data_IF_058563455256
#
_entry.id   IF_058563455256
#
_cell.length_a   1.000
_cell.length_b   1.000
_cell.length_c   1.000
_cell.angle_alpha   90.00
_cell.angle_beta   90.00
_cell.angle_gamma   90.00
#
_symmetry.space_group_name_H-M   'P 1'
#
loop_
_entity.id
_entity.type
_entity.pdbx_description
1 polymer ?
#
# COMPACT_ATOMS: atom_id res chain seq x y z
N UNK A 1 -13.39 2.33 -14.18
CA UNK A 1 -14.57 3.38 -13.87
C UNK A 1 -13.71 4.78 -14.28
N UNK A 2 -14.76 5.82 -15.02
CA UNK A 2 -13.85 7.35 -15.75
C UNK A 2 -14.93 8.31 -14.53
N UNK A 3 -13.56 9.38 -14.49
CA UNK A 3 -14.17 10.20 -13.66
C UNK A 3 -15.02 11.31 -15.02
N UNK A 4 -15.89 12.32 -14.34
CA UNK A 4 -16.67 13.20 -15.25
C UNK A 4 -16.08 13.56 -16.22
N UNK A 5 -16.25 13.88 -17.67
CA UNK A 5 -15.41 15.15 -19.05
C UNK A 5 -15.40 16.19 -18.22
N UNK A 6 -16.11 16.80 -17.35
CA UNK A 6 -15.98 18.48 -16.97
C UNK A 6 -15.00 18.90 -15.82
N UNK A 7 -14.91 17.40 -15.54
CA UNK A 7 -13.57 17.34 -14.09
C UNK A 7 -12.14 17.09 -15.17
N UNK A 8 -12.30 16.27 -15.64
CA UNK A 8 -10.91 15.60 -17.11
C UNK A 8 -10.61 16.95 -17.48
N UNK A 9 -11.73 17.52 -18.29
CA UNK A 9 -11.34 18.50 -19.07
C UNK A 9 -10.56 19.93 -18.75
N UNK A 10 -10.88 20.41 -16.98
CA UNK A 10 -10.18 20.89 -16.29
C UNK A 10 -8.39 20.40 -16.22
N UNK A 11 -8.45 19.87 -16.15
CA UNK A 11 -6.95 19.41 -15.55
C UNK A 11 -6.97 18.90 -14.22
N UNK A 12 -5.70 19.53 -13.80
CA UNK A 12 -5.17 20.10 -12.71
C UNK A 12 -6.63 20.17 -11.57
N UNK A 13 -6.77 21.53 -12.16
CA UNK A 13 -8.16 22.19 -10.97
C UNK A 13 -9.34 20.96 -10.72
N UNK A 14 -9.36 20.06 -12.09
CA UNK A 14 -10.63 19.27 -11.80
C UNK A 14 -10.25 18.15 -11.06
N UNK A 15 -8.99 18.10 -11.23
CA UNK A 15 -8.31 17.10 -10.14
C UNK A 15 -8.17 17.18 -8.36
N UNK A 16 -8.01 18.59 -8.26
CA UNK A 16 -8.04 19.30 -6.76
C UNK A 16 -9.33 18.88 -6.50
N UNK A 17 -10.71 19.12 -7.50
CA UNK A 17 -12.34 19.01 -7.26
C UNK A 17 -12.41 17.58 -6.91
N UNK A 18 -11.91 16.96 -7.58
CA UNK A 18 -12.31 15.19 -7.83
C UNK A 18 -11.61 14.65 -6.40
N UNK A 19 -11.08 15.16 -6.10
CA UNK A 19 -10.23 14.67 -4.46
C UNK A 19 -10.87 15.04 -3.62
N UNK A 20 -11.68 16.29 -3.19
CA UNK A 20 -12.37 16.80 -2.20
C UNK A 20 -13.60 16.36 -2.53
N UNK A 21 -14.22 15.82 -3.56
CA UNK A 21 -15.54 15.13 -3.66
C UNK A 21 -15.37 14.09 -2.88
N UNK A 22 -14.46 13.21 -3.04
CA UNK A 22 -14.03 11.71 -2.88
C UNK A 22 -14.09 12.31 -1.10
N UNK A 23 -13.66 12.80 -0.63
CA UNK A 23 -13.22 13.29 0.80
C UNK A 23 -14.36 13.99 1.63
N UNK A 24 -15.18 14.56 0.89
CA UNK A 24 -16.26 14.86 1.75
C UNK A 24 -17.42 13.58 1.94
N UNK A 25 -17.47 12.61 1.05
CA UNK A 25 -18.21 11.01 1.37
C UNK A 25 -18.01 10.85 2.71
N UNK A 26 -16.50 11.10 3.50
CA UNK A 26 -16.59 10.61 4.88
C UNK A 26 -16.80 11.90 6.00
N UNK A 27 -17.05 11.44 7.07
CA UNK A 27 -16.72 12.66 7.67
C UNK A 27 -15.54 13.13 8.16
N UNK A 28 -15.59 14.38 8.38
CA UNK A 28 -14.13 14.69 8.81
C UNK A 28 -13.51 14.60 9.46
N UNK A 29 -13.44 14.11 10.91
CA UNK A 29 -13.07 13.52 11.89
C UNK A 29 -12.72 12.55 11.69
N UNK A 30 -12.84 11.52 10.74
CA UNK A 30 -11.94 10.32 10.50
C UNK A 30 -10.70 10.29 9.11
N UNK A 31 -9.99 9.90 9.54
CA UNK A 31 -8.73 9.75 9.08
C UNK A 31 -9.14 9.10 7.93
N UNK A 32 -8.55 9.53 6.58
CA UNK A 32 -9.17 8.71 5.78
C UNK A 32 -8.03 8.69 4.44
N UNK A 33 -7.97 7.87 3.75
CA UNK A 33 -7.28 7.45 2.84
C UNK A 33 -7.67 6.90 1.20
N UNK A 34 -7.65 7.66 0.14
CA UNK A 34 -7.92 7.46 -0.47
C UNK A 34 -6.42 7.01 -2.14
N UNK A 35 -6.82 6.21 -2.80
CA UNK A 35 -5.99 4.99 -3.47
C UNK A 35 -6.88 4.87 -5.04
N UNK A 36 -6.17 5.32 -5.46
CA UNK A 36 -6.77 5.44 -7.25
C UNK A 36 -5.72 4.86 -7.84
N UNK A 37 -6.24 3.68 -8.74
CA UNK A 37 -5.07 2.65 -9.78
C UNK A 37 -5.74 3.35 -11.10
N UNK A 38 -4.60 3.81 -11.67
CA UNK A 38 -4.82 3.24 -13.36
C UNK A 38 -3.63 3.16 -13.97
N UNK A 39 -4.21 2.60 -15.25
CA UNK A 39 -2.50 2.94 -16.05
C UNK A 39 -2.91 3.98 -16.71
N UNK A 40 -1.95 5.45 -16.21
CA UNK A 40 -2.25 6.67 -16.67
C UNK A 40 -2.25 6.75 -18.26
N UNK A 41 -1.18 6.06 -19.00
CA UNK A 41 -1.22 6.00 -20.58
C UNK A 41 -2.30 5.92 -21.26
N UNK A 42 -2.71 4.53 -20.96
CA UNK A 42 -3.96 3.56 -21.79
C UNK A 42 -5.02 5.12 -20.91
N UNK A 43 -5.34 5.40 -20.20
CA UNK A 43 -6.42 5.92 -19.66
C UNK A 43 -6.52 6.93 -20.38
N UNK A 44 -5.39 8.08 -20.22
CA UNK A 44 -5.10 9.07 -21.43
C UNK A 44 -5.85 9.02 -22.77
N UNK A 45 -4.91 7.93 -23.18
CA UNK A 45 -5.62 7.85 -24.89
C UNK A 45 -7.13 7.31 -25.00
N UNK A 46 -7.54 6.80 -23.94
CA UNK A 46 -8.65 6.24 -24.21
C UNK A 46 -10.10 7.47 -23.69
N UNK A 47 -9.91 8.56 -23.15
CA UNK A 47 -10.13 9.63 -23.11
C UNK A 47 -10.34 10.03 -23.91
N UNK A 48 -8.80 10.73 -24.41
CA UNK A 48 -9.27 11.51 -25.85
C UNK A 48 -9.60 10.57 -26.87
N UNK A 49 -9.58 9.73 -27.40
CA UNK A 49 -10.21 8.98 -28.47
C UNK A 49 -12.01 9.52 -27.79
N UNK A 50 -12.06 9.20 -26.56
CA UNK A 50 -13.51 8.90 -26.59
C UNK A 50 -14.21 10.43 -26.74
N UNK A 51 -13.31 11.22 -26.93
CA UNK A 51 -14.12 12.75 -26.75
C UNK A 51 -14.09 13.81 -25.27
N UNK A 52 -13.49 12.95 -24.47
CA UNK A 52 -14.11 13.48 -23.31
C UNK A 52 -13.02 14.81 -22.70
N UNK A 53 -11.60 14.64 -23.11
CA UNK A 53 -10.43 15.29 -22.98
C UNK A 53 -9.76 16.06 -24.80
N UNK A 54 -9.61 17.18 -24.48
CA UNK A 54 -9.12 17.58 -26.16
C UNK A 54 -7.55 17.41 -25.91
N UNK A 55 -7.09 17.32 -25.31
CA UNK A 55 -5.52 16.53 -25.23
C UNK A 55 -5.47 15.70 -23.72
N UNK A 56 -4.50 14.69 -24.22
CA UNK A 56 -3.88 13.42 -23.20
C UNK A 56 -3.49 13.66 -22.30
N UNK A 57 -2.96 15.26 -22.26
CA UNK A 57 -2.25 15.84 -21.34
C UNK A 57 -3.20 16.52 -20.06
N UNK A 58 -4.49 16.74 -20.40
CA UNK A 58 -5.26 17.15 -19.78
C UNK A 58 -5.60 16.15 -18.46
N UNK A 59 -5.38 14.27 -18.86
CA UNK A 59 -5.39 13.73 -17.84
C UNK A 59 -4.58 13.63 -16.68
N UNK A 60 -3.08 13.95 -16.84
CA UNK A 60 -1.82 13.79 -16.38
C UNK A 60 -2.47 15.35 -15.43
N UNK A 61 -2.14 16.33 -15.90
CA UNK A 61 -2.61 17.17 -15.08
C UNK A 61 -3.80 17.04 -14.10
N UNK A 62 -4.83 16.28 -14.62
CA UNK A 62 -5.84 15.48 -13.16
C UNK A 62 -5.07 15.25 -12.47
N UNK A 63 -4.33 14.20 -12.96
CA UNK A 63 -4.07 12.82 -11.49
C UNK A 63 -3.10 13.67 -10.93
N UNK A 64 -2.56 14.65 -11.65
CA UNK A 64 -1.40 15.49 -10.89
C UNK A 64 -2.19 16.25 -9.50
N UNK A 65 -2.94 17.12 -10.04
CA UNK A 65 -3.97 17.36 -9.29
C UNK A 65 -4.87 16.85 -8.18
N UNK A 66 -5.64 15.59 -8.42
CA UNK A 66 -5.89 14.37 -7.81
C UNK A 66 -4.65 14.29 -6.45
N UNK A 67 -3.83 13.90 -6.55
CA UNK A 67 -2.64 13.45 -5.22
C UNK A 67 -1.84 14.86 -5.13
N UNK A 68 -2.63 16.44 -5.41
CA UNK A 68 -2.10 17.06 -4.75
C UNK A 68 -1.56 17.27 -3.21
N UNK A 69 -0.87 18.03 -3.24
CA UNK A 69 -0.29 18.22 -1.24
C UNK A 69 -1.07 18.23 -0.66
N UNK A 70 -2.55 19.53 -1.76
CA UNK A 70 -3.77 20.13 -0.87
C UNK A 70 -4.41 19.26 -0.55
N UNK A 71 -4.53 17.88 -1.12
CA UNK A 71 -5.59 16.83 -0.78
C UNK A 71 -4.75 15.69 0.12
N UNK A 72 -4.58 15.80 1.11
CA UNK A 72 -3.77 14.85 2.24
C UNK A 72 -3.81 13.32 2.20
N UNK A 73 -3.49 12.90 1.99
CA UNK A 73 -4.01 11.17 2.03
C UNK A 73 -4.26 10.54 0.76
N UNK A 74 -4.77 10.92 -0.17
CA UNK A 74 -4.97 11.54 -1.61
C UNK A 74 -3.51 10.85 -2.93
N UNK A 75 -4.34 9.42 -3.27
CA UNK A 75 -2.89 9.13 -3.83
C UNK A 75 -3.61 8.38 -5.37
N UNK A 76 -3.10 9.18 -6.45
CA UNK A 76 -3.09 8.36 -7.66
C UNK A 76 -1.65 7.54 -8.08
N UNK A 77 -1.96 6.31 -7.99
CA UNK A 77 -0.94 5.06 -8.31
C UNK A 77 -1.14 4.36 -10.16
N UNK A 78 0.18 5.09 -10.57
CA UNK A 78 -0.39 4.58 -11.55
C UNK A 78 0.68 3.07 -12.34
N UNK A 79 -0.05 1.92 -12.65
CA UNK A 79 0.14 0.69 -12.52
C UNK A 79 0.68 0.26 -13.85
N UNK A 80 1.02 1.13 -15.05
CA UNK A 80 1.63 0.91 -16.00
C UNK A 80 1.06 -0.17 -16.93
N UNK A 81 1.47 -0.72 -17.99
CA UNK A 81 0.90 -1.47 -18.77
C UNK A 81 1.04 -2.31 -18.94
N UNK A 82 -0.66 -3.25 -18.85
CA UNK A 82 -1.01 -4.84 -18.44
C UNK A 82 -2.16 -5.23 -18.02
N UNK A 83 -2.43 -6.45 -18.40
CA UNK A 83 -4.25 -6.51 -17.53
C UNK A 83 -3.92 -7.34 -16.24
N UNK A 84 -5.04 -6.92 -15.83
CA UNK A 84 -5.09 -7.39 -13.88
C UNK A 84 -4.06 -6.14 -13.39
N UNK A 85 -3.16 -5.64 -13.77
CA UNK A 85 -2.57 -5.50 -13.00
C UNK A 85 -2.95 -4.21 -11.87
N UNK A 86 -3.92 -3.48 -12.32
CA UNK A 86 -4.73 -2.67 -11.38
C UNK A 86 -5.21 -3.20 -10.54
N UNK A 87 -6.20 -4.33 -10.48
CA UNK A 87 -6.91 -4.98 -9.45
C UNK A 87 -6.04 -6.09 -8.99
N UNK A 88 -4.85 -6.27 -9.49
CA UNK A 88 -4.24 -6.63 -8.21
C UNK A 88 -3.12 -5.99 -7.35
N UNK A 89 -2.80 -4.60 -7.68
CA UNK A 89 -2.30 -3.86 -6.72
C UNK A 89 -3.75 -3.24 -5.67
N UNK A 90 -4.60 -3.17 -6.05
CA UNK A 90 -5.58 -2.63 -5.33
C UNK A 90 -6.32 -3.62 -4.07
N UNK A 91 -5.88 -5.09 -4.50
CA UNK A 91 -6.15 -6.05 -3.69
C UNK A 91 -5.83 -5.74 -2.65
N UNK A 92 -4.30 -6.11 -3.35
CA UNK A 92 -2.98 -6.28 -2.36
C UNK A 92 -3.21 -4.82 -1.19
N UNK A 93 -3.42 -3.60 -1.39
CA UNK A 93 -3.60 -3.01 -0.74
C UNK A 93 -5.14 -2.67 0.18
N UNK A 94 -5.67 -2.94 -0.22
CA UNK A 94 -7.06 -3.31 0.42
C UNK A 94 -6.42 -3.66 1.87
N UNK A 95 -6.33 -5.28 0.89
CA UNK A 95 -6.06 -6.45 2.16
C UNK A 95 -5.03 -6.08 2.96
N UNK A 96 -3.89 -5.41 3.10
CA UNK A 96 -2.92 -4.79 3.83
C UNK A 96 -3.26 -4.02 4.64
N UNK A 97 -4.33 -2.90 4.09
CA UNK A 97 -4.65 -1.48 4.90
C UNK A 97 -5.75 -2.34 5.70
N UNK A 98 -6.53 -3.15 5.60
CA UNK A 98 -7.43 -3.85 6.66
C UNK A 98 -6.77 -4.53 7.76
N UNK A 99 -5.79 -5.42 7.32
CA UNK A 99 -5.25 -6.23 8.19
C UNK A 99 -4.53 -4.83 9.26
N UNK A 100 -3.92 -4.06 8.95
CA UNK A 100 -2.96 -2.65 9.87
C UNK A 100 -4.13 -2.43 10.42
N UNK A 101 -5.27 -1.68 9.81
CA UNK A 101 -6.47 -0.92 10.77
C UNK A 101 -6.84 -1.97 12.09
N UNK A 102 -6.12 -3.19 11.91
CA UNK A 102 -7.14 -4.52 12.91
C UNK A 102 -8.76 -4.21 13.42
N UNK A 103 -9.33 -4.01 12.33
CA UNK A 103 -10.79 -3.98 12.70
C UNK A 103 -11.11 -2.31 12.77
N UNK A 104 -10.34 -1.59 13.41
CA UNK A 104 -10.55 0.42 13.51
C UNK A 104 -10.51 0.78 12.31
N UNK A 105 -10.83 0.15 10.77
CA UNK A 105 -11.90 0.80 9.74
C UNK A 105 -13.06 0.66 9.90
N UNK A 106 -13.79 1.78 10.00
CA UNK A 106 -15.30 1.81 10.27
C UNK A 106 -16.17 1.77 8.72
N UNK A 107 -15.60 2.24 7.39
CA UNK A 107 -16.36 2.14 6.38
C UNK A 107 -14.90 1.90 5.52
N UNK A 108 -15.36 2.06 4.40
CA UNK A 108 -14.65 1.23 2.87
C UNK A 108 -15.53 1.82 1.87
N UNK A 109 -15.20 3.04 0.89
CA UNK A 109 -15.85 3.43 -0.65
C UNK A 109 -14.92 2.32 -1.58
N UNK A 110 -15.62 1.47 -1.98
CA UNK A 110 -14.65 0.39 -3.14
C UNK A 110 -15.49 1.10 -4.54
N UNK A 111 -13.94 1.58 -5.67
CA UNK A 111 -14.79 1.81 -7.02
C UNK A 111 -14.73 0.83 -7.91
N UNK A 112 -15.07 -0.33 -7.93
CA UNK A 112 -15.01 -1.48 -8.67
C UNK A 112 -16.46 -1.85 -9.31
N UNK A 113 -17.19 -1.08 -9.44
CA UNK A 113 -18.71 -1.29 -9.50
C UNK A 113 -18.86 -1.88 -11.36
N UNK A 114 -17.87 -1.68 -12.05
CA UNK A 114 -17.75 -1.76 -13.48
C UNK A 114 -17.20 -3.19 -13.62
N UNK A 115 -16.47 -4.07 -12.80
CA UNK A 115 -15.59 -5.25 -13.43
C UNK A 115 -16.27 -6.05 -12.47
N UNK A 116 -16.70 -7.55 -12.99
CA UNK A 116 -17.51 -8.32 -12.45
C UNK A 116 -16.39 -9.31 -12.03
N UNK A 117 -15.12 -8.86 -12.09
CA UNK A 117 -13.82 -9.53 -11.54
C UNK A 117 -13.57 -9.47 -10.12
N UNK A 118 -14.18 -8.00 -9.66
CA UNK A 118 -14.49 -8.05 -8.15
C UNK A 118 -15.26 -8.98 -7.50
N UNK A 119 -16.32 -9.78 -8.39
CA UNK A 119 -17.08 -10.39 -7.41
C UNK A 119 -16.38 -11.45 -6.25
N UNK A 120 -15.06 -12.03 -6.65
CA UNK A 120 -14.31 -12.92 -5.79
C UNK A 120 -13.60 -11.82 -4.58
N UNK A 121 -13.27 -11.06 -4.63
CA UNK A 121 -12.45 -9.98 -3.98
C UNK A 121 -13.90 -9.62 -2.99
N UNK A 122 -15.18 -9.13 -3.29
CA UNK A 122 -15.42 -9.31 -2.10
C UNK A 122 -16.14 -10.23 -1.25
N UNK A 123 -16.10 -11.49 -2.35
CA UNK A 123 -16.81 -12.73 -1.46
C UNK A 123 -15.71 -13.09 -0.39
N UNK A 124 -14.56 -12.41 -0.57
CA UNK A 124 -13.13 -12.71 0.55
C UNK A 124 -13.40 -11.56 2.20
N UNK A 125 -14.43 -10.54 1.50
CA UNK A 125 -14.51 -9.38 2.58
C UNK A 125 -15.84 -9.77 3.22
N UNK A 126 -16.25 -10.76 3.45
CA UNK A 126 -17.78 -11.18 3.92
C UNK A 126 -18.03 -10.80 5.40
N UNK A 127 -16.79 -10.95 6.00
CA UNK A 127 -16.90 -10.49 7.42
C UNK A 127 -16.77 -8.92 7.81
N UNK A 128 -16.66 -8.08 6.40
CA UNK A 128 -16.28 -6.73 6.42
C UNK A 128 -18.12 -6.00 5.61
N UNK A 129 -19.03 -6.90 4.94
CA UNK A 129 -19.39 -6.35 4.10
C UNK A 129 -20.30 -5.11 4.58
N UNK A 130 -20.51 -4.99 6.01
CA UNK A 130 -21.37 -4.03 6.44
C UNK A 130 -20.59 -2.56 6.42
N UNK A 131 -19.47 -2.40 6.23
CA UNK A 131 -18.42 -1.49 5.84
C UNK A 131 -18.90 -0.81 4.85
N UNK A 132 -18.74 -2.15 3.30
CA UNK A 132 -18.47 -1.96 2.44
C UNK A 132 -19.67 -0.82 1.83
N UNK A 133 -19.30 -0.03 1.03
CA UNK A 133 -19.97 1.07 0.16
C UNK A 133 -19.50 1.01 -1.51
N UNK A 134 -20.18 0.02 -2.21
CA UNK A 134 -19.98 -0.03 -3.48
C UNK A 134 -19.93 1.60 -4.36
N UNK A 135 -18.69 2.41 -4.77
CA UNK A 135 -18.78 3.58 -5.60
C UNK A 135 -19.58 3.25 -7.00
N UNK A 136 -20.30 3.70 -7.40
CA UNK A 136 -21.27 3.41 -8.46
C UNK A 136 -20.93 5.02 -9.76
N UNK A 137 -20.22 4.44 -10.73
CA UNK A 137 -20.28 5.25 -11.86
C UNK A 137 -21.16 4.90 -13.12
N UNK A 138 -20.30 3.97 -13.73
CA UNK A 138 -21.31 3.14 -14.44
C UNK A 138 -22.62 2.36 -13.90
N UNK A 139 -23.46 1.36 -14.84
CA UNK A 139 -24.31 1.06 -14.17
C UNK A 139 -23.40 -0.50 -13.56
N UNK A 140 -23.99 -0.64 -12.17
CA UNK A 140 -23.50 -1.98 -11.25
C UNK A 140 -23.48 -3.13 -12.15
N UNK A 141 -22.40 -4.01 -12.37
CA UNK A 141 -22.49 -5.12 -13.30
C UNK A 141 -23.08 -5.93 -12.34
N UNK A 142 -23.23 -7.12 -13.17
CA UNK A 142 -24.81 -8.26 -12.71
C UNK A 142 -23.92 -9.46 -11.85
N UNK A 143 -22.53 -9.45 -11.70
CA UNK A 143 -22.40 -10.57 -10.46
C UNK A 143 -22.08 -9.78 -9.49
N UNK A 144 -22.09 -8.60 -9.17
CA UNK A 144 -22.01 -7.43 -8.06
C UNK A 144 -23.36 -7.37 -7.47
N UNK A 145 -24.32 -7.13 -7.90
CA UNK A 145 -25.98 -6.99 -7.80
C UNK A 145 -26.04 -8.08 -6.55
N UNK A 146 -25.88 -9.37 -6.29
CA UNK A 146 -26.23 -9.94 -5.28
C UNK A 146 -25.53 -9.50 -3.57
N UNK A 147 -24.54 -9.19 -3.70
CA UNK A 147 -23.75 -8.19 -2.85
C UNK A 147 -24.47 -7.46 -1.93
N UNK A 148 -25.57 -6.35 -2.62
CA UNK A 148 -26.16 -5.50 -2.30
C UNK A 148 -27.63 -5.79 -0.89
N UNK A 149 -27.77 -7.13 -1.99
CA UNK A 149 -28.79 -8.30 -0.95
C UNK A 149 -28.35 -8.73 0.86
N UNK A 150 -26.90 -8.71 0.63
CA UNK A 150 -25.91 -9.27 1.73
C UNK A 150 -25.46 -8.15 2.38
N UNK A 151 -25.91 -6.79 2.37
CA UNK A 151 -25.47 -5.84 3.38
C UNK A 151 -24.24 -4.69 2.89
N UNK A 152 -24.12 -5.05 1.81
CA UNK A 152 -22.92 -4.06 0.95
C UNK A 152 -23.83 -2.78 0.26
N UNK A 153 -23.15 -1.23 0.86
CA UNK A 153 -23.83 -0.54 0.55
C UNK A 153 -23.91 0.29 -0.72
N UNK A 154 -24.55 0.92 -1.70
CA UNK A 154 -24.65 1.66 -3.05
C UNK A 154 -24.35 2.78 -2.69
N UNK A 155 -22.94 3.81 -3.33
CA UNK A 155 -22.82 5.20 -3.36
C UNK A 155 -22.90 5.23 -4.28
N UNK A 156 -23.49 6.52 -5.15
CA UNK A 156 -23.40 7.41 -5.99
C UNK A 156 -22.89 8.54 -5.82
N UNK A 157 -21.57 9.08 -6.59
CA UNK A 157 -21.56 10.54 -5.74
C UNK A 157 -21.88 11.37 -7.26
N UNK A 158 -22.42 12.32 -6.98
CA UNK A 158 -22.86 13.03 -8.12
C UNK A 158 -21.84 14.05 -8.73
N UNK A 159 -22.01 13.62 -10.01
CA UNK A 159 -21.05 14.40 -11.29
C UNK A 159 -19.54 14.12 -10.71
N UNK A 160 -19.36 13.00 -10.28
CA UNK A 160 -18.05 12.71 -9.99
C UNK A 160 -17.39 11.91 -11.40
N UNK A 161 -18.12 10.58 -11.50
CA UNK A 161 -18.06 9.73 -12.55
C UNK A 161 -18.85 9.80 -13.79
N UNK A 162 -18.49 9.41 -14.94
CA UNK A 162 -19.26 9.05 -16.07
C UNK A 162 -20.61 8.09 -15.84
N UNK A 163 -21.42 8.37 -16.15
CA UNK A 163 -22.68 7.08 -15.76
C UNK A 163 -22.78 6.30 -17.14
N UNK A 164 -22.32 6.36 -17.92
CA UNK A 164 -22.11 5.24 -19.14
C UNK A 164 -20.41 4.98 -19.29
N UNK A 165 -20.11 3.86 -19.85
CA UNK A 165 -19.08 3.04 -21.16
C UNK A 165 -18.71 4.22 -21.80
N UNK A 166 -17.25 4.70 -21.82
CA UNK A 166 -17.08 5.17 -22.90
C UNK A 166 -17.05 4.19 -24.28
N UNK A 167 -17.48 5.02 -25.67
CA UNK A 167 -17.93 4.03 -26.22
C UNK A 167 -16.67 4.74 -27.75
N UNK A 168 -15.94 3.90 -27.88
CA UNK A 168 -14.61 4.39 -28.39
C UNK A 168 -15.02 4.06 -29.97
N UNK A 169 -15.88 3.13 -30.44
CA UNK A 169 -17.00 2.64 -32.18
C UNK A 169 -17.49 4.21 -32.41
N UNK A 170 -17.89 5.43 -32.01
CA UNK A 170 -18.35 6.48 -32.16
C UNK A 170 -17.66 7.46 -33.46
N UNK A 171 -18.25 6.95 -34.60
CA UNK A 171 -17.22 7.86 -35.06
C UNK A 171 -16.92 9.60 -34.55
N UNK A 172 -16.09 10.08 -34.55
CA UNK A 172 -15.39 11.59 -34.65
C UNK A 172 -16.68 12.39 -35.03
N UNK A 173 -17.50 13.04 -34.38
CA UNK A 173 -18.04 14.49 -34.78
C UNK A 173 -17.83 15.04 -34.35
N UNK A 174 -16.51 15.78 -35.35
CA UNK A 174 -15.76 16.38 -35.77
C UNK A 174 -16.89 17.73 -36.05
N UNK A 175 -17.08 18.98 -35.20
CA UNK A 175 -18.01 19.68 -35.44
C UNK A 175 -17.14 20.65 -36.48
N UNK A 176 -17.99 20.74 -37.62
CA UNK A 176 -17.51 21.90 -38.40
C UNK A 176 -16.97 22.80 -38.18
N UNK A 177 -15.99 23.40 -38.37
CA UNK A 177 -15.72 24.97 -38.16
C UNK A 177 -16.41 25.52 -39.81
N UNK A 178 -16.97 26.22 -40.07
CA UNK A 178 -17.56 26.73 -41.02
C UNK A 178 -17.10 27.82 -41.13
N UNK A 179 -15.34 28.03 -41.99
CA UNK A 179 -15.04 29.29 -42.87
C UNK A 179 -14.55 28.89 -43.95
N UNK A 180 -15.52 28.91 -45.03
CA UNK A 180 -14.43 29.26 -46.54
C UNK A 180 -13.44 28.73 -47.31
N UNK A 181 -13.82 27.95 -48.29
CA UNK A 181 -13.10 28.52 -49.75
C UNK A 181 -12.32 28.61 -49.95
N UNK A 182 -10.62 27.45 -50.35
CA UNK A 182 -10.96 26.66 -51.85
C UNK A 182 -9.89 25.79 -51.84
N UNK A 183 -10.15 24.34 -52.84
CA UNK A 183 -9.44 23.80 -53.89
C UNK A 183 -8.38 22.95 -53.54
N UNK A 184 -8.63 21.85 -53.88
CA UNK A 184 -8.43 20.74 -54.47
C UNK A 184 -6.47 20.48 -54.70
N UNK A 185 -5.83 19.78 -54.15
CA UNK A 185 -4.84 18.75 -54.99
C UNK A 185 -5.33 17.44 -54.78
N UNK A 186 -5.34 16.40 -56.00
CA UNK A 186 -5.75 15.29 -55.83
C UNK A 186 -4.31 14.92 -55.97
N UNK A 187 -4.14 13.72 -55.16
CA UNK A 187 -2.75 12.83 -55.34
C UNK A 187 -3.00 11.42 -55.00
N UNK A 188 -3.59 10.33 -55.96
CA UNK A 188 -3.56 8.96 -55.61
C UNK A 188 -2.33 8.32 -56.03
N UNK A 189 -2.03 7.23 -54.97
CA UNK A 189 -0.79 6.36 -55.45
C UNK A 189 -1.01 5.16 -54.76
N UNK A 190 -1.07 4.03 -55.39
CA UNK A 190 -1.87 2.54 -54.93
C UNK A 190 -0.39 1.81 -54.98
N UNK A 191 -0.62 1.10 -53.86
CA UNK A 191 -0.03 -0.35 -53.95
C UNK A 191 1.62 -0.74 -54.02
N UNK A 192 2.39 -0.77 -52.73
CA UNK A 192 3.29 -2.34 -52.59
C UNK A 192 2.95 -3.25 -51.75
N UNK A 193 2.64 -4.46 -52.40
CA UNK A 193 2.24 -6.00 -51.47
C UNK A 193 3.27 -6.11 -50.81
N UNK A 194 3.89 -7.07 -50.01
CA UNK A 194 4.97 -7.69 -49.64
C UNK A 194 4.33 -9.03 -48.61
N UNK A 195 4.17 -9.90 -48.71
CA UNK A 195 4.12 -11.44 -48.43
C UNK A 195 5.26 -11.92 -47.83
N UNK A 196 5.08 -13.08 -46.69
CA UNK A 196 5.53 -13.62 -46.23
C UNK A 196 5.89 -14.38 -45.12
N UNK A 197 4.85 -15.83 -44.78
CA UNK A 197 5.53 -17.31 -45.17
C UNK A 197 6.29 -17.17 -43.63
N UNK A 198 5.79 -18.21 -42.95
CA UNK A 198 6.81 -19.11 -42.41
C UNK A 198 7.43 -20.42 -42.63
N UNK A 199 7.94 -21.19 -41.85
CA UNK A 199 7.85 -22.17 -41.54
C UNK A 199 8.81 -22.73 -40.43
N UNK A 200 9.50 -23.96 -39.74
CA UNK A 200 8.74 -25.01 -38.65
C UNK A 200 9.64 -25.24 -37.67
N UNK A 201 8.91 -26.03 -36.76
CA UNK A 201 10.34 -26.47 -35.75
C UNK A 201 10.95 -27.88 -35.92
N UNK A 202 11.97 -27.88 -34.70
CA UNK A 202 12.68 -28.95 -34.85
C UNK A 202 12.85 -29.43 -33.34
N UNK A 203 13.00 -30.70 -33.18
CA UNK A 203 13.18 -31.23 -31.37
C UNK A 203 14.51 -31.44 -31.80
N UNK A 204 15.35 -32.23 -29.87
CA UNK A 204 16.06 -32.64 -29.80
C UNK A 204 17.55 -32.17 -29.42
N UNK A 205 18.67 -32.11 -28.60
CA UNK A 205 18.34 -33.11 -27.16
C UNK A 205 19.61 -32.87 -26.38
N UNK A 206 19.13 -33.33 -25.18
CA UNK A 206 20.18 -33.58 -24.24
C UNK A 206 21.59 -33.02 -23.67
N UNK A 207 21.35 -32.27 -21.82
CA UNK A 207 22.46 -32.67 -21.09
C UNK A 207 24.08 -32.10 -21.30
N UNK A 208 24.69 -31.89 -20.32
CA UNK A 208 24.53 -31.91 -18.80
C UNK A 208 25.66 -31.15 -17.83
N UNK A 209 25.63 -30.58 -16.76
CA UNK A 209 26.43 -29.88 -15.95
C UNK A 209 25.61 -29.06 -14.91
N UNK A 210 25.83 -28.83 -13.71
CA UNK A 210 26.87 -29.63 -12.42
C UNK A 210 25.73 -29.29 -11.08
N UNK A 211 25.66 -30.48 -10.37
CA UNK A 211 25.05 -30.13 -9.06
C UNK A 211 25.76 -29.63 -8.03
N UNK A 212 25.48 -28.73 -7.35
CA UNK A 212 26.44 -28.63 -5.72
C UNK A 212 25.35 -29.20 -4.78
N UNK A 213 25.48 -30.53 -4.44
CA UNK A 213 24.97 -30.79 -3.05
C UNK A 213 25.72 -29.71 -1.77
N UNK A 214 24.70 -29.90 -0.79
CA UNK A 214 25.30 -29.69 0.74
C UNK A 214 24.04 -30.36 1.63
N UNK A 215 24.96 -31.80 2.10
CA UNK A 215 24.51 -32.77 2.88
C UNK A 215 24.26 -32.02 3.99
N UNK A 216 23.28 -32.39 4.76
CA UNK A 216 23.11 -32.70 6.52
C UNK A 216 24.47 -33.41 6.76
N UNK A 217 24.96 -32.94 8.36
CA UNK A 217 25.30 -33.39 9.76
C UNK A 217 24.37 -33.12 10.63
N UNK A 218 24.23 -33.82 11.67
CA UNK A 218 23.71 -33.45 12.80
C UNK A 218 24.74 -32.90 14.01
N UNK A 219 24.10 -32.22 15.04
CA UNK A 219 24.38 -31.72 15.97
C UNK A 219 23.56 -30.91 17.19
N UNK A 220 23.01 -32.22 17.43
CA UNK A 220 23.07 -31.43 18.96
C UNK A 220 22.12 -29.92 19.36
N UNK A 221 20.75 -30.64 19.81
CA UNK A 221 19.82 -28.90 20.00
C UNK A 221 20.21 -28.96 21.42
N UNK A 222 20.28 -27.90 22.36
CA UNK A 222 20.46 -27.29 23.46
C UNK A 222 18.98 -26.60 23.31
N UNK A 223 17.81 -27.31 23.91
CA UNK A 223 16.57 -26.86 24.20
C UNK A 223 17.18 -25.27 25.09
N UNK A 224 16.36 -24.27 25.13
CA UNK A 224 16.44 -23.13 25.63
C UNK A 224 14.67 -22.28 25.08
N UNK A 225 14.49 -22.42 23.84
CA UNK A 225 13.54 -21.75 23.18
C UNK A 225 12.40 -21.81 23.69
N UNK A 226 11.81 -21.52 25.08
CA UNK A 226 10.85 -21.14 25.91
C UNK A 226 10.98 -20.18 27.14
N UNK A 227 10.48 -19.27 26.55
CA UNK A 227 9.63 -18.23 27.95
C UNK A 227 9.19 -16.99 27.15
N UNK A 228 8.15 -17.14 26.58
CA UNK A 228 7.35 -16.31 26.76
C UNK A 228 8.05 -14.70 27.07
N UNK A 229 7.79 -13.13 25.91
CA UNK A 229 7.51 -11.39 25.91
C UNK A 229 5.82 -12.15 26.40
N UNK A 230 5.47 -11.45 27.32
CA UNK A 230 3.83 -11.74 27.69
C UNK A 230 3.65 -9.90 26.98
N UNK A 231 2.85 -10.16 26.44
CA UNK A 231 1.45 -8.61 26.12
C UNK A 231 1.62 -7.70 27.32
N UNK A 232 1.49 -6.07 27.13
CA UNK A 232 1.10 -5.83 28.20
C UNK A 232 -0.71 -5.31 28.04
N UNK A 233 -1.69 -5.73 29.66
CA UNK A 233 -2.93 -5.36 29.31
C UNK A 233 -3.09 -3.94 29.45
N UNK A 234 -4.22 -3.57 28.67
CA UNK A 234 -4.38 -1.87 28.43
C UNK A 234 -5.47 -1.80 30.00
N UNK A 235 -5.80 -0.49 30.40
CA UNK A 235 -6.73 0.06 30.75
C UNK A 235 -6.13 1.72 31.16
N UNK A 236 -7.37 2.43 31.04
CA UNK A 236 -7.63 3.96 30.37
C UNK A 236 -7.25 4.68 31.43
N UNK A 237 -6.85 5.62 31.88
CA UNK A 237 -7.36 7.07 32.77
C UNK A 237 -6.16 7.92 32.36
N UNK A 238 -7.24 9.28 32.14
CA UNK A 238 -5.93 10.69 31.70
C UNK A 238 -6.31 11.40 33.49
N UNK A 239 -5.53 12.05 33.72
CA UNK A 239 -5.88 13.80 33.37
C UNK A 239 -4.80 14.55 33.08
N UNK A 240 -5.43 15.73 32.03
CA UNK A 240 -4.76 16.91 32.04
C UNK A 240 -3.41 17.70 32.53
N UNK A 241 -2.70 18.51 31.30
CA UNK A 241 -2.13 19.64 31.85
C UNK A 241 -1.09 20.30 30.83
N UNK A 242 -1.71 21.29 30.34
CA UNK A 242 -1.40 22.77 29.54
C UNK A 242 -0.09 22.77 29.14
N UNK A 243 -0.13 23.08 27.50
CA UNK A 243 0.94 24.16 27.62
C UNK A 243 2.15 24.19 26.22
N UNK A 244 2.14 24.70 24.87
CA UNK A 244 2.75 25.01 23.97
C UNK A 244 2.91 24.50 22.82
N UNK A 245 2.97 25.98 21.84
CA UNK A 245 3.00 25.91 20.37
C UNK A 245 4.30 25.16 19.35
N UNK A 246 3.96 25.22 17.99
CA UNK A 246 4.82 24.94 17.31
C UNK A 246 5.85 23.39 16.28
N UNK A 247 5.65 22.88 14.84
CA UNK A 247 5.72 21.79 14.46
C UNK A 247 6.76 21.48 14.05
N UNK A 248 6.68 20.05 13.29
CA UNK A 248 7.39 18.77 13.10
C UNK A 248 8.36 19.17 12.10
N UNK A 249 9.64 18.01 11.91
CA UNK A 249 9.81 17.50 10.61
C UNK A 249 9.58 16.05 10.74
N UNK A 250 9.40 15.34 9.41
CA UNK A 250 8.85 13.84 9.11
C UNK A 250 10.07 13.12 9.39
N UNK A 251 9.90 11.86 9.67
CA UNK A 251 11.08 10.96 9.60
C UNK A 251 11.77 10.40 8.43
N UNK A 252 13.10 11.04 8.57
CA UNK A 252 13.96 10.27 7.75
C UNK A 252 13.87 8.81 7.96
N UNK A 253 13.57 8.11 6.99
CA UNK A 253 13.60 6.82 6.87
C UNK A 253 15.44 6.00 6.93
N UNK A 254 16.05 5.97 8.43
CA UNK A 254 17.18 5.79 8.53
C UNK A 254 17.08 4.48 8.57
N UNK A 255 17.52 3.59 6.83
CA UNK A 255 18.18 2.52 6.72
C UNK A 255 19.18 2.29 8.16
N UNK A 256 19.68 2.13 9.03
CA UNK A 256 20.99 2.29 9.61
C UNK A 256 21.41 1.16 8.76
N UNK A 257 22.55 1.85 8.23
CA UNK A 257 23.74 1.04 7.73
C UNK A 257 24.18 0.21 8.62
N UNK A 258 24.06 -1.31 8.30
CA UNK A 258 24.89 -1.85 9.39
C UNK A 258 26.31 -1.40 9.37
N UNK A 259 26.51 -0.51 10.91
CA UNK A 259 27.68 0.08 11.28
C UNK A 259 28.45 -0.95 11.65
N UNK A 260 29.64 -1.59 10.95
CA UNK A 260 30.80 -2.35 10.94
C UNK A 260 31.49 -2.01 12.41
N UNK A 261 30.91 -1.34 13.00
CA UNK A 261 31.80 -1.00 14.11
C UNK A 261 31.73 -2.60 15.28
N UNK A 262 32.96 -2.97 15.32
CA UNK A 262 32.98 -3.65 16.12
C UNK A 262 32.62 -3.87 17.73
N UNK A 263 31.58 -4.43 18.20
CA UNK A 263 30.62 -4.16 19.39
C UNK A 263 32.17 -4.09 20.28
N UNK A 264 32.59 -3.64 21.27
CA UNK A 264 32.88 -4.31 22.25
C UNK A 264 32.70 -4.43 23.32
N UNK A 265 32.49 -5.59 24.22
CA UNK A 265 32.45 -5.42 25.45
C UNK A 265 33.95 -6.61 25.83
N UNK A 266 33.89 -6.50 27.09
CA UNK A 266 35.02 -8.00 27.36
C UNK A 266 34.22 -9.24 27.66
N UNK A 267 34.94 -10.60 27.81
CA UNK A 267 34.53 -11.72 27.55
C UNK A 267 34.00 -12.18 28.98
N UNK A 268 34.40 -11.49 30.37
CA UNK A 268 33.77 -11.29 31.70
C UNK A 268 32.35 -10.66 31.52
N UNK A 269 32.54 -9.46 31.08
CA UNK A 269 30.97 -8.88 31.19
C UNK A 269 29.43 -9.61 30.86
N UNK A 270 30.15 -10.63 28.90
CA UNK A 270 29.13 -11.17 28.87
C UNK A 270 29.29 -12.76 29.73
N UNK A 271 30.41 -13.08 30.48
CA UNK A 271 30.08 -14.18 31.47
C UNK A 271 29.11 -13.56 32.42
N UNK A 272 29.36 -12.42 33.24
CA UNK A 272 28.24 -11.90 33.97
C UNK A 272 27.42 -11.90 33.96
N UNK A 273 26.61 -10.97 32.66
CA UNK A 273 25.19 -11.11 32.28
C UNK A 273 24.34 -12.14 32.40
N UNK A 274 25.21 -13.82 31.71
CA UNK A 274 24.83 -14.79 31.39
C UNK A 274 24.45 -15.36 32.79
N UNK A 275 25.17 -14.84 34.06
CA UNK A 275 24.82 -15.89 34.90
C UNK A 275 24.58 -14.83 35.87
N UNK A 276 23.83 -13.72 35.88
CA UNK A 276 22.90 -13.25 36.94
C UNK A 276 21.61 -14.13 37.03
N UNK A 277 21.05 -14.20 38.25
CA UNK A 277 19.73 -15.32 38.73
C UNK A 277 19.34 -14.09 39.57
N UNK A 278 18.05 -13.56 40.01
CA UNK A 278 17.37 -13.98 38.90
C UNK A 278 17.53 -12.83 37.72
N UNK A 279 16.94 -13.69 36.35
CA UNK A 279 17.08 -13.22 35.26
C UNK A 279 17.40 -11.14 35.07
N UNK A 280 17.97 -10.88 34.56
CA UNK A 280 17.59 -8.86 34.56
C UNK A 280 16.61 -9.00 34.00
N UNK A 281 15.89 -7.91 33.85
CA UNK A 281 14.25 -6.87 33.11
C UNK A 281 15.12 -6.49 31.82
N UNK A 282 14.76 -7.15 30.56
CA UNK A 282 15.34 -6.26 29.46
C UNK A 282 14.68 -4.73 29.19
N UNK A 283 13.01 -4.75 29.44
CA UNK A 283 12.87 -3.89 29.44
C UNK A 283 12.80 -2.46 30.47
N UNK A 284 13.98 -2.73 31.29
CA UNK A 284 14.32 -2.08 32.10
C UNK A 284 15.65 -1.54 32.01
N UNK A 285 16.28 -2.24 31.60
CA UNK A 285 17.89 -1.92 31.21
C UNK A 285 18.01 -1.51 29.91
N UNK A 286 17.08 -2.09 28.80
CA UNK A 286 17.39 -1.61 27.13
C UNK A 286 16.59 -1.28 26.67
N UNK A 287 15.61 -0.15 27.33
CA UNK A 287 14.95 0.37 27.02
C UNK A 287 14.79 1.94 27.07
N UNK A 288 14.23 3.40 26.70
CA UNK A 288 14.15 4.24 27.87
C UNK A 288 13.33 4.48 27.95
N UNK A 289 12.08 3.65 27.65
CA UNK A 289 11.01 3.48 28.72
C UNK A 289 10.44 2.56 30.17
N UNK A 290 10.41 3.11 31.28
CA UNK A 290 10.32 2.35 31.92
C UNK A 290 9.50 1.40 31.72
N UNK A 291 10.29 0.04 32.69
CA UNK A 291 9.48 -1.86 32.75
C UNK A 291 7.72 -1.28 32.55
N UNK A 292 7.02 -1.78 31.85
CA UNK A 292 5.52 -1.77 32.17
C UNK A 292 4.89 -2.18 33.16
N UNK A 293 5.97 -3.84 33.65
CA UNK A 293 5.23 -4.22 34.53
C UNK A 293 5.94 -3.74 36.06
N UNK A 294 6.40 -2.69 35.79
CA UNK A 294 6.64 -2.03 37.06
C UNK A 294 7.49 -2.85 38.14
N UNK A 295 6.76 -2.71 39.35
CA UNK A 295 6.94 -3.30 40.82
C UNK A 295 6.48 -4.99 40.48
N UNK A 296 5.85 -5.23 39.41
CA UNK A 296 5.29 -6.77 39.32
C UNK A 296 5.87 -7.59 38.39
N UNK A 297 7.45 -6.54 37.93
CA UNK A 297 8.15 -7.99 37.16
C UNK A 297 8.84 -8.97 37.81
N UNK A 298 8.69 -10.03 37.09
CA UNK A 298 9.44 -11.54 37.38
C UNK A 298 10.70 -11.35 37.09
N UNK A 299 11.34 -9.89 36.73
CA UNK A 299 12.48 -9.89 36.25
C UNK A 299 13.05 -9.00 37.38
N UNK A 300 14.49 -9.05 37.07
CA UNK A 300 15.28 -8.19 38.49
C UNK A 300 15.35 -7.15 37.70
N UNK A 301 15.50 -5.85 38.87
CA UNK A 301 15.58 -4.31 38.46
C UNK A 301 16.40 -3.60 39.30
N UNK A 302 17.21 -4.56 40.16
CA UNK A 302 17.99 -4.37 41.16
C UNK A 302 19.65 -4.17 41.02
N UNK A 303 19.67 -4.79 39.81
CA UNK A 303 21.33 -4.62 39.14
C UNK A 303 22.15 -3.54 38.40
N UNK A 304 22.79 -2.89 39.23
CA UNK A 304 23.82 -1.95 38.32
C UNK A 304 24.49 -2.56 37.32
N UNK A 305 24.76 -2.35 36.55
CA UNK A 305 25.07 -2.57 35.53
C UNK A 305 26.63 -1.61 34.93
N UNK A 306 28.04 -2.30 34.20
CA UNK A 306 28.70 -1.25 33.86
C UNK A 306 28.34 -1.12 32.53
N UNK A 307 29.17 -0.15 31.45
CA UNK A 307 28.70 0.22 29.71
C UNK A 307 29.29 -1.32 29.14
N UNK A 308 30.12 -1.73 29.77
CA UNK A 308 30.81 -2.69 29.08
C UNK A 308 29.55 -3.81 29.05
N UNK A 309 29.19 -4.04 30.47
CA UNK A 309 28.16 -5.12 30.47
C UNK A 309 26.71 -4.97 29.91
N UNK A 310 25.98 -3.42 30.10
CA UNK A 310 24.83 -3.44 29.50
C UNK A 310 25.13 -3.46 27.85
N UNK A 311 26.69 -2.88 27.17
CA UNK A 311 26.74 -3.33 25.91
C UNK A 311 26.56 -4.79 25.48
N UNK A 312 27.04 -5.45 26.46
CA UNK A 312 27.01 -7.29 26.68
C UNK A 312 25.60 -7.80 26.34
N UNK A 313 25.02 -6.88 27.08
CA UNK A 313 23.47 -7.48 27.37
C UNK A 313 22.41 -6.95 26.06
N UNK A 314 22.69 -6.06 25.14
CA UNK A 314 22.30 -5.77 24.44
C UNK A 314 22.53 -6.86 23.34
N UNK A 315 23.97 -6.87 22.96
CA UNK A 315 24.82 -7.88 22.18
C UNK A 315 23.67 -9.17 22.40
N UNK A 316 23.69 -9.64 23.30
CA UNK A 316 23.03 -11.43 23.82
C UNK A 316 21.39 -11.09 23.39
N UNK A 317 20.83 -9.78 23.32
CA UNK A 317 19.07 -9.84 22.93
C UNK A 317 19.20 -9.39 21.09
N UNK A 318 20.06 -8.98 21.20
CA UNK A 318 19.95 -8.66 19.35
C UNK A 318 20.11 -9.69 18.77
N UNK A 319 21.09 -11.00 19.17
CA UNK A 319 21.14 -12.48 18.56
C UNK A 319 19.73 -12.93 18.16
N UNK A 320 18.33 -12.02 19.33
CA UNK A 320 17.24 -13.07 19.02
C UNK A 320 16.79 -11.99 18.11
N UNK A 321 16.32 -13.06 16.97
CA UNK A 321 15.45 -12.43 15.84
C UNK A 321 13.94 -11.71 16.53
N UNK A 322 13.71 -10.76 16.25
CA UNK A 322 12.48 -9.52 16.22
C UNK A 322 11.65 -10.49 15.92
N UNK A 323 10.31 -11.15 16.34
CA UNK A 323 9.04 -11.72 15.71
C UNK A 323 8.57 -10.89 14.80
N UNK A 324 8.06 -9.56 15.10
CA UNK A 324 7.64 -8.59 13.90
C UNK A 324 8.63 -8.05 12.61
N UNK A 325 10.00 -8.71 12.70
CA UNK A 325 11.09 -8.31 12.04
C UNK A 325 10.82 -6.91 11.29
N UNK A 326 10.73 -6.55 9.39
CA UNK A 326 10.44 -5.94 9.04
C UNK A 326 9.43 -4.97 9.50
N UNK A 327 8.41 -5.53 9.99
CA UNK A 327 7.07 -4.88 10.67
C UNK A 327 7.50 -4.74 12.17
N UNK A 328 8.42 -4.23 13.00
CA UNK A 328 8.41 -3.64 14.18
C UNK A 328 8.84 -2.08 13.38
N UNK A 329 8.07 -1.19 14.45
CA UNK A 329 8.16 0.35 14.10
C UNK A 329 9.09 0.32 15.64
N UNK A 330 8.66 -0.25 16.30
CA UNK A 330 9.03 0.31 18.03
C UNK A 330 11.01 0.64 17.90
N UNK A 331 11.52 1.79 17.69
CA UNK A 331 12.78 2.44 18.00
C UNK A 331 13.48 1.69 19.43
N UNK A 332 12.97 1.77 20.09
CA UNK A 332 13.25 0.64 21.68
C UNK A 332 13.34 -0.71 21.74
N UNK A 333 12.97 -1.22 20.38
CA UNK A 333 12.81 -2.74 20.30
C UNK A 333 14.51 -3.13 20.25
N UNK A 334 14.83 -3.64 20.90
CA UNK A 334 16.13 -4.40 21.42
C UNK A 334 16.37 -5.72 20.94
N UNK A 335 15.14 -6.24 20.02
CA UNK A 335 15.23 -7.62 18.96
C UNK A 335 16.34 -7.14 17.67
N UNK A 336 17.23 -8.11 17.74
CA UNK A 336 17.61 -8.52 15.80
C UNK A 336 16.64 -7.75 14.75
N UNK A 337 17.07 -6.91 14.15
CA UNK A 337 16.23 -6.51 12.86
C UNK A 337 16.54 -7.01 11.24
#
# INVERSE_FOLDING_TARGET
>A
MIFHADLLSQGHAGGLQAASKLRTYFPNELPTQIFVFANLEALALVCSRGGLVTAPGKVREFFQGLSDPCNPYTYFIDVGAGKEKADHKLNATLERNLRETRGACKSILLGVSHDNGYARVLQKLAEHWDKINLLIGPPLERELVPFLDLGVNEVVIKGLFEKAKINLNSPLSLRPVSTGTASAIISSTSAILSSSAAPPPVAMLRTPSTGVKSSSTDGKANSWARITALPPPTSKQQPSGEGGTTPPPSPIVMKRMASNRKIVFSAEAMARVRNLDPRPCNNHYLRKSRCWYGNTCIHSHSYTFRADELTALKAFVERIECKKKSECYDEECYFGH
#
